data_IF_744538119269
#
_entry.id   IF_744538119269
#
_cell.length_a   1.000
_cell.length_b   1.000
_cell.length_c   1.000
_cell.angle_alpha   90.00
_cell.angle_beta   90.00
_cell.angle_gamma   90.00
#
_symmetry.space_group_name_H-M   'P 1'
#
loop_
_entity.id
_entity.type
_entity.pdbx_description
1 polymer ?
#
# COMPACT_ATOMS: atom_id res chain seq x y z
N UNK A 1 25.14 3.25 17.00
CA UNK A 1 26.18 3.85 16.44
C UNK A 1 25.20 2.80 15.34
N UNK A 2 24.94 3.66 13.94
CA UNK A 2 23.95 3.89 13.06
C UNK A 2 24.38 2.75 11.77
N UNK A 3 23.17 1.33 12.65
CA UNK A 3 23.28 0.28 11.34
C UNK A 3 22.46 1.00 10.67
N UNK A 4 23.29 1.45 9.45
CA UNK A 4 22.95 1.29 7.72
C UNK A 4 21.97 0.90 7.49
N UNK A 5 20.36 1.82 7.58
CA UNK A 5 19.85 1.94 6.57
C UNK A 5 20.19 1.33 5.11
N UNK A 6 20.18 0.10 4.86
CA UNK A 6 19.76 -0.59 4.34
C UNK A 6 18.49 -0.95 3.36
N UNK A 7 17.80 0.59 3.14
CA UNK A 7 16.90 0.90 2.53
C UNK A 7 17.35 1.76 0.72
N UNK A 8 18.32 0.55 0.18
CA UNK A 8 18.44 0.24 -0.99
C UNK A 8 16.84 0.46 -1.47
N UNK A 9 16.69 1.78 -2.10
CA UNK A 9 15.62 1.96 -3.25
C UNK A 9 15.59 0.84 -4.43
N UNK A 10 15.74 -0.35 -4.76
CA UNK A 10 15.82 -0.71 -5.63
C UNK A 10 15.02 -0.46 -6.31
N UNK A 11 15.77 0.01 -7.94
CA UNK A 11 15.10 0.39 -8.88
C UNK A 11 13.93 -1.00 -9.00
N UNK A 12 12.71 -0.24 -9.24
CA UNK A 12 11.46 -0.65 -9.47
C UNK A 12 11.74 -1.98 -10.13
N UNK A 13 11.21 -2.93 -9.14
CA UNK A 13 11.34 -4.46 -10.01
C UNK A 13 10.34 -3.98 -11.26
N UNK A 14 10.39 -4.54 -12.47
CA UNK A 14 9.57 -4.98 -13.43
C UNK A 14 8.13 -5.59 -12.97
N UNK A 15 7.51 -4.74 -12.59
CA UNK A 15 5.71 -5.51 -11.59
C UNK A 15 5.88 -6.37 -12.58
N UNK A 16 6.19 -7.79 -12.46
CA UNK A 16 5.36 -9.28 -12.83
C UNK A 16 3.94 -8.76 -12.50
N UNK A 17 3.33 -8.91 -13.03
CA UNK A 17 1.78 -8.84 -13.19
C UNK A 17 1.17 -9.26 -11.53
N UNK A 18 1.84 -9.96 -11.01
CA UNK A 18 1.50 -9.86 -9.66
C UNK A 18 1.79 -9.41 -8.19
N UNK A 19 2.77 -7.92 -8.54
CA UNK A 19 3.39 -7.08 -8.37
C UNK A 19 2.25 -5.95 -7.50
N UNK A 20 2.31 -5.28 -6.43
CA UNK A 20 1.08 -4.35 -5.91
C UNK A 20 2.11 -3.31 -6.70
N UNK A 21 0.74 -2.19 -7.24
CA UNK A 21 0.97 -0.92 -7.25
C UNK A 21 0.55 -0.19 -5.93
N UNK A 22 0.87 0.21 -5.64
CA UNK A 22 0.72 1.58 -4.18
C UNK A 22 1.39 2.71 -4.56
N UNK A 23 0.26 3.33 -4.54
CA UNK A 23 0.61 5.24 -5.07
C UNK A 23 -0.20 5.76 -3.05
N UNK A 24 0.68 6.47 -2.82
CA UNK A 24 0.13 7.71 -1.50
C UNK A 24 -0.18 8.94 -2.27
N UNK A 25 -0.90 9.74 -2.12
CA UNK A 25 -1.35 10.81 -2.31
C UNK A 25 -1.41 11.88 -0.47
N UNK A 26 -0.56 12.62 -0.41
CA UNK A 26 -0.53 13.10 1.10
C UNK A 26 -1.34 14.27 0.90
N UNK A 27 -2.16 14.56 1.59
CA UNK A 27 -3.59 16.00 1.63
C UNK A 27 -3.38 16.61 3.09
N UNK A 28 -2.39 17.19 3.00
CA UNK A 28 -1.87 18.47 3.97
C UNK A 28 -2.40 18.96 4.79
N UNK A 29 -3.90 19.38 3.42
CA UNK A 29 -5.02 20.66 4.43
C UNK A 29 -5.65 19.30 4.89
N UNK A 30 -5.91 18.60 4.76
CA UNK A 30 -7.25 17.39 5.69
C UNK A 30 -6.18 16.53 6.77
N UNK A 31 -4.80 16.54 6.82
CA UNK A 31 -4.00 16.17 7.88
C UNK A 31 -4.12 14.71 8.05
N UNK A 32 -4.47 13.90 6.45
CA UNK A 32 -4.45 12.71 6.57
C UNK A 32 -4.03 12.76 5.10
N UNK A 33 -3.41 10.82 4.82
CA UNK A 33 -2.98 10.76 3.36
C UNK A 33 -3.71 9.69 2.89
N UNK A 34 -3.96 9.53 1.71
CA UNK A 34 -4.88 8.44 0.90
C UNK A 34 -3.92 7.30 0.14
N UNK A 35 -3.75 6.04 0.50
CA UNK A 35 -3.35 5.28 -0.47
C UNK A 35 -4.25 4.19 -1.28
N UNK A 36 -3.55 3.89 -2.09
CA UNK A 36 -4.02 3.64 -2.96
C UNK A 36 -3.46 2.38 -3.85
N UNK A 37 -4.32 1.40 -3.18
CA UNK A 37 -3.69 -0.29 -3.40
C UNK A 37 -4.09 -0.77 -4.49
N UNK A 38 -3.51 -1.47 -5.60
CA UNK A 38 -3.78 -2.00 -6.76
C UNK A 38 -2.80 -3.37 -6.50
N UNK A 39 -3.51 -4.47 -6.67
CA UNK A 39 -3.16 -5.96 -6.55
C UNK A 39 -4.25 -6.85 -7.17
N UNK A 40 -3.29 -8.08 -7.79
CA UNK A 40 -4.18 -8.97 -8.36
C UNK A 40 -5.51 -9.60 -7.05
N UNK A 41 -6.42 -10.19 -7.23
CA UNK A 41 -6.91 -10.42 -6.13
C UNK A 41 -6.73 -11.86 -5.71
N UNK A 42 -6.30 -11.64 -3.66
CA UNK A 42 -5.98 -12.76 -3.45
C UNK A 42 -6.59 -12.81 -2.23
N UNK A 43 -6.95 -14.07 -1.79
CA UNK A 43 -7.24 -14.47 -0.13
C UNK A 43 -6.02 -13.51 1.04
N UNK A 44 -7.24 -12.67 1.65
CA UNK A 44 -6.87 -11.89 2.73
C UNK A 44 -5.96 -10.67 2.15
N UNK A 45 -6.29 -10.32 1.39
CA UNK A 45 -5.43 -8.96 0.26
C UNK A 45 -5.59 -7.87 1.23
N UNK A 46 -7.40 -7.53 1.88
CA UNK A 46 -7.39 -6.00 2.35
C UNK A 46 -7.44 -6.78 4.11
N UNK A 47 -7.14 -7.58 4.42
CA UNK A 47 -6.59 -8.05 6.19
C UNK A 47 -5.44 -7.79 6.28
N UNK A 48 -3.82 -8.09 5.09
CA UNK A 48 -3.16 -8.05 4.88
C UNK A 48 -2.65 -6.53 5.00
N UNK A 49 -3.19 -5.46 4.26
CA UNK A 49 -3.35 -4.12 4.01
C UNK A 49 -3.77 -3.40 5.19
N UNK A 50 -4.93 -3.99 6.04
CA UNK A 50 -5.63 -3.28 7.25
C UNK A 50 -4.41 -3.52 8.16
N UNK A 51 -3.63 -4.96 8.83
CA UNK A 51 -2.78 -5.22 9.75
C UNK A 51 -1.23 -4.59 8.95
N UNK A 52 -0.57 -4.55 7.84
CA UNK A 52 -0.11 -3.83 7.72
C UNK A 52 0.18 -2.25 8.06
N UNK A 53 -1.16 -1.33 7.34
CA UNK A 53 -1.30 -0.22 7.97
C UNK A 53 -1.22 -0.19 9.49
N UNK A 54 -1.86 -0.66 10.25
CA UNK A 54 -2.18 -0.55 12.07
C UNK A 54 -0.74 -1.08 12.40
N UNK A 55 0.41 -2.01 11.81
CA UNK A 55 1.22 -2.65 12.39
C UNK A 55 2.14 -1.75 12.31
N UNK A 56 2.68 -0.37 11.38
CA UNK A 56 2.88 0.93 11.29
C UNK A 56 2.25 2.16 11.82
N UNK A 57 1.30 2.07 12.76
CA UNK A 57 0.72 3.06 13.84
C UNK A 57 -0.16 3.98 12.80
N UNK A 58 -0.87 3.41 11.89
CA UNK A 58 -1.86 4.36 10.95
C UNK A 58 -2.92 4.06 11.64
N UNK A 59 -3.85 5.16 11.46
CA UNK A 59 -4.79 4.89 11.70
C UNK A 59 -5.81 5.08 10.74
N UNK A 60 -7.23 3.74 10.07
CA UNK A 60 -7.17 4.28 8.89
C UNK A 60 -9.04 4.49 9.45
N UNK A 61 -9.33 5.97 8.34
CA UNK A 61 -10.75 6.90 9.20
C UNK A 61 -11.95 6.07 7.89
N UNK A 62 -11.61 5.57 6.84
CA UNK A 62 -12.42 5.15 5.39
C UNK A 62 -11.83 4.60 4.41
N UNK A 63 -12.14 3.42 4.23
CA UNK A 63 -11.18 2.81 2.81
C UNK A 63 -12.67 2.59 1.99
N UNK A 64 -12.35 2.67 0.52
CA UNK A 64 -12.94 2.10 -0.39
C UNK A 64 -12.56 0.33 -0.99
N UNK A 65 -13.50 -0.17 -1.33
CA UNK A 65 -12.83 -1.06 -1.92
C UNK A 65 -13.38 -2.20 -3.61
N UNK A 66 -12.93 -1.71 -4.26
CA UNK A 66 -13.16 -1.21 -6.24
C UNK A 66 -12.47 -2.57 -6.77
N UNK A 67 -13.31 -4.21 -7.25
CA UNK A 67 -13.06 -4.91 -8.22
C UNK A 67 -13.42 -5.22 -9.35
N UNK A 68 -12.31 -4.85 -10.09
CA UNK A 68 -12.61 -4.55 -11.40
C UNK A 68 -12.48 -6.82 -12.00
N UNK A 69 -14.04 -6.73 -12.61
CA UNK A 69 -13.85 -7.99 -13.32
C UNK A 69 -13.08 -7.90 -14.45
N UNK A 70 -12.30 -9.17 -14.74
CA UNK A 70 -12.58 -9.37 -16.20
C UNK A 70 -13.67 -9.53 -16.84
N UNK A 71 -13.40 -8.60 -18.08
CA UNK A 71 -14.27 -8.57 -19.40
C UNK A 71 -14.05 -9.41 -20.37
#
# INVERSE_FOLDING_TARGET
MFADRDYERKPILQPSGDSPVVTVQNWVERNYSVVNVQFKDRTKLLFDVVCTLTDMEYIVFHATVKTSGEL
#
